data_IF_271110385778
#
_entry.id   IF_271110385778
#
_cell.length_a   1.000
_cell.length_b   1.000
_cell.length_c   1.000
_cell.angle_alpha   90.00
_cell.angle_beta   90.00
_cell.angle_gamma   90.00
#
_symmetry.space_group_name_H-M   'P 1'
#
loop_
_entity.id
_entity.type
_entity.pdbx_description
1 polymer ?
#
# COMPACT_ATOMS: atom_id res chain seq x y z
N UNK A 1 -12.37 6.50 32.15
CA UNK A 1 -11.32 6.42 30.67
C UNK A 1 -11.43 5.79 29.24
N UNK A 2 -12.09 6.58 28.51
CA UNK A 2 -12.66 5.63 27.71
C UNK A 2 -11.51 5.46 26.65
N UNK A 3 -11.16 4.04 26.49
CA UNK A 3 -10.54 3.60 25.79
C UNK A 3 -10.92 3.09 24.90
N UNK A 4 -10.30 3.84 23.63
CA UNK A 4 -10.54 3.73 22.36
C UNK A 4 -10.41 2.47 22.00
N UNK A 5 -11.80 2.07 21.13
CA UNK A 5 -11.39 0.55 20.72
C UNK A 5 -10.12 0.65 19.10
N UNK A 6 -9.26 0.25 19.92
CA UNK A 6 -7.62 0.33 18.58
C UNK A 6 -8.65 -0.24 17.50
N UNK A 7 -8.48 0.29 15.93
CA UNK A 7 -8.98 0.28 15.16
C UNK A 7 -8.28 -1.03 14.60
N UNK A 8 -8.65 -2.78 15.20
CA UNK A 8 -8.14 -3.82 14.55
C UNK A 8 -8.99 -3.88 13.48
N UNK A 9 -9.32 -2.84 12.15
CA UNK A 9 -8.71 -2.93 10.96
C UNK A 9 -7.83 -2.63 10.88
N UNK A 10 -7.34 -4.17 10.62
CA UNK A 10 -6.24 -4.92 10.14
C UNK A 10 -6.67 -4.83 8.57
N UNK A 11 -6.85 -3.68 7.79
CA UNK A 11 -7.27 -3.75 6.44
C UNK A 11 -5.95 -4.04 5.99
N UNK A 12 -5.93 -4.94 5.47
CA UNK A 12 -3.73 -5.64 4.73
C UNK A 12 -3.66 -4.53 4.36
N UNK A 13 -2.96 -3.81 5.15
CA UNK A 13 -1.64 -2.41 4.64
C UNK A 13 -0.94 -2.98 3.31
N UNK A 14 -1.04 -2.95 2.22
CA UNK A 14 -0.06 -3.52 1.16
C UNK A 14 0.93 -2.46 1.06
N UNK A 15 2.18 -2.55 1.80
CA UNK A 15 3.24 -2.00 1.21
C UNK A 15 3.70 -2.52 0.03
N UNK A 16 4.02 -1.63 -0.58
CA UNK A 16 5.22 -1.05 -2.03
C UNK A 16 6.12 -0.57 -1.92
N UNK A 17 7.10 -1.90 -2.55
CA UNK A 17 8.32 -1.07 -2.85
C UNK A 17 8.47 -0.11 -3.59
N UNK A 18 8.84 1.10 -3.35
CA UNK A 18 9.35 2.17 -4.55
C UNK A 18 10.94 2.62 -4.49
N UNK A 19 11.39 2.74 -5.88
CA UNK A 19 12.47 3.55 -5.84
C UNK A 19 12.23 4.59 -5.95
N UNK A 20 13.20 5.57 -5.37
CA UNK A 20 13.15 7.41 -5.69
C UNK A 20 14.34 7.74 -6.33
N UNK A 21 14.60 8.55 -6.84
CA UNK A 21 14.87 9.29 -7.96
C UNK A 21 16.29 9.57 -7.80
N UNK A 22 16.68 9.05 -6.40
CA UNK A 22 18.21 8.93 -6.13
C UNK A 22 18.42 7.47 -5.91
N UNK A 23 17.62 6.69 -6.65
CA UNK A 23 18.29 4.94 -6.80
C UNK A 23 17.84 4.45 -4.88
N UNK A 24 17.16 5.43 -3.80
CA UNK A 24 16.93 5.05 -2.54
C UNK A 24 15.57 4.25 -2.69
N UNK A 25 15.69 3.16 -2.29
CA UNK A 25 14.44 1.89 -2.02
C UNK A 25 13.77 2.02 -0.68
N UNK A 26 12.51 3.01 -0.59
CA UNK A 26 11.07 2.87 0.60
C UNK A 26 10.13 2.02 0.08
N UNK A 27 9.43 1.87 1.16
CA UNK A 27 8.46 0.91 1.71
C UNK A 27 7.43 2.04 1.81
N UNK A 28 6.30 2.09 1.01
CA UNK A 28 4.96 3.12 1.11
C UNK A 28 3.94 2.25 1.39
N UNK A 29 3.11 2.67 1.96
CA UNK A 29 1.61 2.28 1.98
C UNK A 29 1.11 2.67 0.70
N UNK A 30 0.51 1.06 -0.05
CA UNK A 30 0.07 1.17 -1.42
C UNK A 30 -1.00 2.19 -1.64
N UNK A 31 -1.70 2.55 -0.49
CA UNK A 31 -3.18 3.45 -0.65
C UNK A 31 -2.82 4.94 -0.74
N UNK A 32 -1.46 5.15 -0.01
CA UNK A 32 -1.04 6.87 0.16
C UNK A 32 -0.43 6.72 -1.47
N UNK A 33 0.30 5.39 -2.01
CA UNK A 33 0.84 5.77 -3.56
C UNK A 33 -0.60 6.30 -4.31
N UNK A 34 -1.25 5.61 -4.22
CA UNK A 34 -3.06 5.54 -4.95
C UNK A 34 -3.53 6.62 -4.77
N UNK A 35 -3.52 7.54 -3.90
CA UNK A 35 -4.16 8.35 -3.60
C UNK A 35 -3.23 9.33 -4.11
N UNK A 36 -2.01 9.47 -4.21
CA UNK A 36 -0.64 10.14 -4.51
C UNK A 36 -1.17 10.30 -6.48
N UNK A 37 -1.17 9.27 -6.75
CA UNK A 37 -1.92 9.17 -8.52
C UNK A 37 -3.12 9.79 -8.70
N UNK A 38 -3.40 10.09 -7.66
CA UNK A 38 -5.31 10.21 -7.96
C UNK A 38 -6.11 9.02 -7.49
N UNK A 39 -6.10 7.95 -7.78
CA UNK A 39 -6.54 6.38 -7.73
C UNK A 39 -7.91 6.78 -6.35
N UNK A 40 -8.87 6.55 -6.98
CA UNK A 40 -9.94 6.64 -6.17
C UNK A 40 -10.01 4.92 -5.50
N UNK A 41 -10.61 5.10 -4.06
CA UNK A 41 -10.63 4.00 -3.43
C UNK A 41 -11.53 2.53 -4.00
N UNK A 42 -12.09 3.05 -5.18
CA UNK A 42 -13.17 1.63 -6.13
C UNK A 42 -12.00 1.19 -7.06
N UNK A 43 -11.45 1.82 -7.36
CA UNK A 43 -10.09 1.35 -8.47
C UNK A 43 -8.73 1.17 -7.82
N UNK A 44 -8.89 1.50 -6.54
CA UNK A 44 -8.08 0.89 -6.32
C UNK A 44 -7.16 -0.41 -6.42
N UNK A 45 -8.02 -1.60 -5.84
CA UNK A 45 -8.00 -2.90 -6.19
C UNK A 45 -7.60 -3.55 -7.39
N UNK A 46 -8.00 -2.65 -8.60
CA UNK A 46 -7.73 -2.97 -9.72
C UNK A 46 -5.74 -2.12 -10.28
N UNK A 47 -5.94 -1.08 -9.93
CA UNK A 47 -4.65 -1.12 -9.92
C UNK A 47 -3.49 -1.16 -9.23
N UNK A 48 -3.87 -1.90 -7.87
CA UNK A 48 -2.45 -2.46 -6.75
C UNK A 48 -2.27 -3.82 -7.91
N UNK A 49 -3.40 -4.29 -8.47
CA UNK A 49 -3.23 -5.47 -8.96
C UNK A 49 -2.61 -5.47 -10.45
N UNK A 50 -2.76 -4.68 -11.17
CA UNK A 50 -1.96 -4.11 -12.59
C UNK A 50 -0.48 -3.39 -12.14
N UNK A 51 -0.19 -2.90 -11.59
CA UNK A 51 1.20 -2.32 -10.83
C UNK A 51 2.06 -3.62 -10.11
N UNK A 52 1.11 -4.40 -9.87
CA UNK A 52 1.88 -5.25 -9.09
C UNK A 52 2.55 -6.52 -10.75
N UNK A 53 1.22 -6.81 -11.86
CA UNK A 53 1.60 -7.57 -12.90
C UNK A 53 2.48 -6.83 -13.67
N UNK A 54 2.69 -5.43 -13.87
CA UNK A 54 3.84 -4.74 -14.45
C UNK A 54 5.01 -4.74 -13.91
N UNK A 55 5.30 -5.15 -12.53
CA UNK A 55 6.41 -5.12 -11.99
C UNK A 55 6.75 -4.27 -11.41
N UNK A 56 5.80 -2.89 -11.31
CA UNK A 56 6.23 -1.53 -10.98
C UNK A 56 6.20 -0.99 -9.49
N UNK A 57 5.26 -1.99 -8.85
CA UNK A 57 5.14 -2.39 -7.29
C UNK A 57 5.75 -3.93 -6.79
N UNK A 58 6.78 -4.15 -5.89
CA UNK A 58 6.58 -5.67 -5.25
C UNK A 58 5.43 -4.89 -4.06
N UNK A 59 4.29 -6.39 -3.86
CA UNK A 59 3.36 -5.94 -2.86
C UNK A 59 4.02 -7.32 -1.59
N UNK A 60 4.12 -7.32 -0.11
CA UNK A 60 4.28 -7.73 0.95
C UNK A 60 3.10 -8.16 1.66
N UNK A 61 2.38 -9.18 1.41
CA UNK A 61 1.49 -9.33 2.30
C UNK A 61 2.42 -9.73 3.80
N UNK A 62 2.71 -8.99 4.66
CA UNK A 62 3.06 -9.46 5.64
C UNK A 62 2.19 -9.87 6.75
N UNK A 63 1.76 -11.18 6.44
CA UNK A 63 1.27 -11.80 7.41
C UNK A 63 2.38 -11.77 8.26
N UNK A 64 2.30 -11.18 9.63
CA UNK A 64 3.22 -11.84 10.58
C UNK A 64 2.68 -13.25 10.98
N UNK A 65 3.64 -14.35 10.72
CA UNK A 65 3.38 -15.19 11.70
C UNK A 65 3.88 -15.44 12.89
#
# INVERSE_FOLDING_TARGET
MKKLPSPSAIKKRSLVLTEGTDGAVDWIDAAELAESVGITFEQYPAWLCSMHELGAVATSDRIAH
#
